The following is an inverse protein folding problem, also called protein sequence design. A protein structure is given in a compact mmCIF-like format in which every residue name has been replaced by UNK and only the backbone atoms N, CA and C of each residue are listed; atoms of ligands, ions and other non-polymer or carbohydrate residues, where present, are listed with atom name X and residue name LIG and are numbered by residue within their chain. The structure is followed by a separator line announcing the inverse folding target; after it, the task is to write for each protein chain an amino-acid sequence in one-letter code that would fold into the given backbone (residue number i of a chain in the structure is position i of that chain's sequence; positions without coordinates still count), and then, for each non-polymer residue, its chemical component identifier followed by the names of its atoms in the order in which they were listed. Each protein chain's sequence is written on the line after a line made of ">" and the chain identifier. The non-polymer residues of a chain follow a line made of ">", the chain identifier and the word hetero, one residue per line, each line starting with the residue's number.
data_IF_804155613820
#
_entry.id   IF_804155613820
#
_cell.length_a   1.000
_cell.length_b   1.000
_cell.length_c   1.000
_cell.angle_alpha   90.00
_cell.angle_beta   90.00
_cell.angle_gamma   90.00
#
_symmetry.space_group_name_H-M   'P 1'
#
loop_
_entity.id
_entity.type
_entity.pdbx_description
1 polymer ?
#
# COMPACT_ATOMS: atom_id res chain seq x y z
N UNK A 1 -5.92 4.99 -3.87
CA UNK A 1 -6.40 4.55 -2.99
C UNK A 1 -5.68 5.03 -1.78
N UNK A 2 -4.34 4.35 -1.82
CA UNK A 2 -3.35 4.50 -0.71
C UNK A 2 -3.24 6.35 -0.54
N UNK A 3 -2.95 6.95 -1.41
CA UNK A 3 -2.54 8.85 -1.82
C UNK A 3 -3.95 9.08 -0.63
N UNK A 4 -5.14 8.97 -1.03
CA UNK A 4 -6.19 9.34 -0.02
C UNK A 4 -5.97 9.28 1.65
N UNK A 5 -6.20 7.79 1.65
CA UNK A 5 -5.66 7.09 2.86
C UNK A 5 -4.21 7.88 3.77
N UNK A 6 -3.82 7.83 3.03
CA UNK A 6 -2.43 9.03 3.73
C UNK A 6 -2.85 10.40 4.01
N UNK A 7 -3.38 10.55 2.97
CA UNK A 7 -4.07 12.19 3.43
C UNK A 7 -4.84 12.36 4.51
N UNK A 8 -6.30 11.51 4.75
CA UNK A 8 -6.98 11.46 6.08
C UNK A 8 -6.13 11.16 7.31
N UNK A 9 -5.40 9.92 7.17
CA UNK A 9 -4.30 9.82 8.07
C UNK A 9 -3.11 10.80 8.79
N UNK A 10 -2.65 11.65 7.93
CA UNK A 10 -2.19 12.68 8.72
C UNK A 10 -2.89 13.53 8.90
N UNK A 11 -4.08 14.11 8.84
CA UNK A 11 -5.39 15.18 9.14
C UNK A 11 -5.72 14.51 10.61
N UNK A 12 -6.19 13.08 10.50
CA UNK A 12 -5.94 12.51 11.71
C UNK A 12 -4.88 12.92 12.90
N UNK A 13 -4.20 12.49 12.30
CA UNK A 13 -2.95 12.71 13.37
C UNK A 13 -2.46 14.07 13.88
N UNK A 14 -2.64 15.15 13.44
CA UNK A 14 -2.55 16.56 13.92
C UNK A 14 -3.96 16.38 14.61
N UNK A 15 -4.84 16.09 14.71
CA UNK A 15 -6.05 16.38 15.45
C UNK A 15 -6.32 15.35 16.94
N UNK A 16 -5.88 14.12 16.88
CA UNK A 16 -5.65 12.93 18.15
C UNK A 16 -4.34 12.90 18.57
N UNK A 17 -4.73 12.68 20.16
CA UNK A 17 -3.61 12.41 20.48
C UNK A 17 -2.72 11.02 20.12
N UNK A 18 -1.42 10.71 19.83
CA UNK A 18 -0.91 9.36 18.86
C UNK A 18 -1.70 7.50 19.16
N UNK A 19 -2.46 7.65 20.88
CA UNK A 19 -2.47 6.47 21.29
C UNK A 19 -4.08 6.32 20.25
N UNK A 20 -4.66 7.80 20.67
CA UNK A 20 -6.12 7.71 20.26
C UNK A 20 -5.99 7.63 18.61
N UNK A 21 -5.23 7.89 18.09
CA UNK A 21 -5.19 7.87 16.88
C UNK A 21 -5.03 6.50 16.55
N UNK A 22 -4.55 6.28 17.07
CA UNK A 22 -3.73 4.64 15.93
C UNK A 22 -4.34 3.88 16.48
N UNK A 23 -5.44 3.53 17.76
CA UNK A 23 -6.84 2.56 17.80
C UNK A 23 -8.00 3.08 17.16
N UNK A 24 -7.98 4.21 16.81
CA UNK A 24 -9.08 4.12 16.24
C UNK A 24 -8.90 3.93 14.60
N UNK A 25 -7.53 4.31 14.43
CA UNK A 25 -7.18 3.59 12.81
C UNK A 25 -7.31 2.10 12.73
N UNK A 26 -6.96 1.65 13.39
CA UNK A 26 -6.27 0.22 13.65
C UNK A 26 -8.03 -0.48 13.66
N UNK A 27 -8.72 0.11 14.68
CA UNK A 27 -10.09 -0.37 14.79
C UNK A 27 -10.99 0.05 13.50
N UNK A 28 -10.63 0.61 12.55
CA UNK A 28 -11.60 1.24 11.52
C UNK A 28 -11.56 0.33 10.39
N UNK A 29 -9.89 -0.36 10.67
CA UNK A 29 -9.37 -0.91 9.27
C UNK A 29 -9.45 -2.49 9.78
N UNK A 30 -8.91 -2.56 10.69
CA UNK A 30 -8.45 -3.96 10.97
C UNK A 30 -10.01 -4.60 11.57
N UNK A 31 -10.56 -4.25 12.19
CA UNK A 31 -12.18 -4.99 12.69
C UNK A 31 -12.97 -5.34 11.14
N UNK A 32 -13.05 -4.60 10.11
CA UNK A 32 -13.25 -4.72 8.62
C UNK A 32 -12.56 -6.16 8.58
N UNK A 33 -11.18 -5.90 8.41
CA UNK A 33 -10.76 -7.36 8.38
C UNK A 33 -10.91 -8.53 8.58
N UNK A 34 -10.81 -8.40 10.12
CA UNK A 34 -10.61 -9.80 10.95
C UNK A 34 -11.95 -10.02 10.52
N UNK A 35 -13.20 -9.37 10.60
CA UNK A 35 -14.52 -9.82 9.95
C UNK A 35 -14.79 -10.37 8.75
N UNK A 36 -13.78 -9.60 7.42
CA UNK A 36 -14.00 -9.95 6.55
C UNK A 36 -13.79 -11.73 6.07
N UNK A 37 -13.02 -12.25 7.10
CA UNK A 37 -11.97 -13.07 6.62
C UNK A 37 -12.84 -14.33 7.03
N UNK A 38 -13.60 -14.53 8.30
CA UNK A 38 -14.75 -15.64 8.55
C UNK A 38 -16.20 -15.60 7.79
N UNK A 39 -16.63 -13.95 7.49
CA UNK A 39 -17.76 -14.27 6.66
C UNK A 39 -17.57 -14.10 5.38
N UNK A 40 -16.30 -14.00 4.75
CA UNK A 40 -16.45 -13.59 3.47
C UNK A 40 -14.98 -14.76 2.69
N UNK A 41 -14.63 -14.44 3.06
CA UNK A 41 -13.07 -15.13 2.26
C UNK A 41 -12.62 -16.39 2.66
N UNK A 42 -13.01 -16.94 3.54
CA UNK A 42 -13.34 -17.95 4.23
C UNK A 42 -14.67 -19.57 3.30
N UNK A 43 -15.62 -18.71 3.06
CA UNK A 43 -16.76 -19.21 2.26
C UNK A 43 -16.25 -19.34 1.12
N UNK A 44 -15.51 -18.44 0.42
CA UNK A 44 -14.91 -18.19 -0.79
C UNK A 44 -14.26 -19.21 -1.23
N UNK A 45 -13.20 -19.40 -0.08
CA UNK A 45 -12.11 -20.39 -0.08
C UNK A 45 -12.44 -21.40 -0.31
N UNK A 46 -13.86 -21.95 0.70
CA UNK A 46 -14.49 -23.74 0.76
C UNK A 46 -14.85 -23.83 -0.63
N UNK A 47 -15.93 -22.48 -1.25
CA UNK A 47 -16.26 -22.66 -2.63
C UNK A 47 -15.22 -22.67 -3.93
N UNK A 48 -13.99 -22.56 -3.28
CA UNK A 48 -13.11 -22.53 -4.84
C UNK A 48 -12.17 -23.95 -4.55
N UNK A 49 -12.78 -24.21 -3.96
CA UNK A 49 -11.76 -25.51 -3.51
C UNK A 49 -13.17 -26.46 -3.58
N UNK A 50 -14.39 -26.31 -3.95
CA UNK A 50 -15.34 -27.57 -4.51
C UNK A 50 -14.91 -27.35 -5.78
N UNK A 51 -15.22 -26.16 -6.59
CA UNK A 51 -15.83 -25.69 -7.79
C UNK A 51 -14.70 -25.94 -8.72
N UNK A 52 -13.16 -25.66 -8.26
CA UNK A 52 -11.95 -25.59 -9.19
C UNK A 52 -11.40 -26.63 -8.89
N UNK A 53 -11.59 -27.94 -8.16
CA UNK A 53 -11.01 -29.20 -7.56
C UNK A 53 -10.21 -29.05 -7.18
N UNK A 54 -9.06 -28.03 -6.46
CA UNK A 54 -7.99 -27.95 -5.33
C UNK A 54 -8.29 -28.43 -4.36
N UNK A 55 -9.33 -29.27 -4.08
CA UNK A 55 -9.29 -30.05 -3.05
C UNK A 55 -8.47 -31.30 -2.83
N UNK A 56 -8.44 -32.38 -4.24
CA UNK A 56 -7.51 -33.38 -4.50
C UNK A 56 -6.26 -33.09 -3.96
N UNK A 57 -5.42 -32.20 -4.22
CA UNK A 57 -4.08 -31.94 -3.35
C UNK A 57 -3.88 -31.76 -2.01
N UNK A 58 -4.92 -31.13 -1.32
CA UNK A 58 -5.08 -30.42 0.14
C UNK A 58 -4.48 -31.34 1.39
N UNK A 59 -5.13 -33.04 1.06
CA UNK A 59 -4.40 -33.66 2.02
C UNK A 59 -2.93 -33.86 2.02
N UNK A 60 -2.12 -33.72 0.67
CA UNK A 60 -0.81 -34.07 0.58
C UNK A 60 -0.02 -32.93 1.00
N UNK A 61 -0.55 -32.00 1.12
CA UNK A 61 0.08 -30.34 1.45
C UNK A 61 0.72 -30.19 2.89
N UNK A 62 2.14 -30.29 2.91
CA UNK A 62 2.71 -29.92 4.11
C UNK A 62 1.85 -28.59 4.85
N UNK A 63 1.95 -28.71 6.10
CA UNK A 63 1.37 -27.77 7.07
C UNK A 63 2.14 -26.00 7.04
N UNK A 64 3.23 -26.34 6.40
CA UNK A 64 3.35 -24.82 5.75
C UNK A 64 3.30 -24.75 4.23
N UNK A 65 2.58 -25.14 3.43
CA UNK A 65 1.89 -24.98 2.13
C UNK A 65 0.76 -24.67 2.76
N UNK A 66 -0.14 -25.29 3.73
CA UNK A 66 -1.35 -25.09 3.58
C UNK A 66 -1.92 -24.01 4.52
N UNK A 67 -0.30 -23.53 4.77
CA UNK A 67 -0.51 -21.82 5.96
C UNK A 67 -0.40 -21.01 4.48
N UNK A 68 0.71 -21.14 3.69
CA UNK A 68 0.98 -20.19 2.53
C UNK A 68 0.08 -20.14 1.44
N UNK A 69 -0.84 -20.82 0.75
CA UNK A 69 -2.02 -21.20 0.47
C UNK A 69 -3.05 -20.03 1.22
N UNK A 70 -3.57 -20.85 2.33
CA UNK A 70 -4.36 -19.98 3.30
C UNK A 70 -4.45 -18.39 3.29
N UNK A 71 -2.99 -17.81 3.39
CA UNK A 71 -2.38 -16.47 3.70
C UNK A 71 -2.43 -16.18 2.39
N UNK A 72 -2.25 -16.77 1.22
CA UNK A 72 -2.74 -16.20 -0.24
C UNK A 72 -4.17 -16.32 -0.39
N UNK A 73 -5.49 -16.96 -0.75
CA UNK A 73 -6.23 -16.83 -0.69
C UNK A 73 -7.14 -15.74 0.18
N UNK A 74 -7.02 -16.02 1.77
CA UNK A 74 -8.13 -15.34 2.38
C UNK A 74 -7.42 -13.59 2.14
N UNK A 75 -5.86 -13.75 2.35
CA UNK A 75 -5.53 -12.03 2.47
C UNK A 75 -5.42 -11.60 1.09
N UNK A 76 -5.86 -12.25 -0.23
CA UNK A 76 -4.91 -11.71 -1.40
C UNK A 76 -6.60 -10.57 -1.54
N UNK A 77 -7.30 -10.62 -1.08
CA UNK A 77 -8.55 -9.59 -1.31
C UNK A 77 -8.77 -8.39 -0.48
N UNK A 78 -8.53 -8.69 0.67
CA UNK A 78 -7.87 -7.93 2.12
C UNK A 78 -6.78 -7.29 2.11
N UNK A 79 -5.74 -7.73 1.03
CA UNK A 79 -4.86 -7.32 1.60
C UNK A 79 -4.04 -5.61 1.26
N UNK A 80 -4.87 -4.90 0.93
CA UNK A 80 -4.92 -3.39 1.32
C UNK A 80 -5.24 -2.84 2.20
N UNK A 81 -6.09 -3.55 2.88
CA UNK A 81 -6.54 -3.16 4.55
C UNK A 81 -5.59 -4.14 5.71
N UNK A 82 -4.75 -4.84 5.31
CA UNK A 82 -3.60 -5.48 5.79
C UNK A 82 -2.69 -3.94 5.64
N UNK A 83 -1.87 -3.83 4.43
CA UNK A 83 -1.22 -2.83 4.21
C UNK A 83 -1.38 -1.56 5.42
N UNK A 84 -2.32 -1.08 4.89
CA UNK A 84 -3.24 -0.23 5.67
C UNK A 84 -2.44 0.14 7.32
N UNK A 85 -3.29 -1.43 8.09
CA UNK A 85 -2.69 -1.48 9.22
C UNK A 85 -1.39 -1.32 9.56
N UNK A 86 -0.55 -2.26 8.81
CA UNK A 86 1.03 -2.13 9.02
C UNK A 86 1.52 -0.35 8.65
N UNK A 87 1.20 0.22 7.44
CA UNK A 87 1.42 1.47 7.50
C UNK A 87 0.93 2.62 8.40
N UNK A 88 -0.28 2.07 9.10
CA UNK A 88 -0.72 3.22 10.11
C UNK A 88 0.48 2.78 11.76
N UNK A 89 0.91 1.83 11.68
CA UNK A 89 2.17 1.26 12.53
C UNK A 89 3.52 2.24 12.28
N UNK A 90 3.78 2.27 11.19
CA UNK A 90 4.94 2.66 10.40
C UNK A 90 5.42 3.97 10.58
N UNK A 91 3.68 4.60 10.45
CA UNK A 91 3.67 6.30 10.40
C UNK A 91 3.46 7.15 11.55
N UNK A 92 3.51 6.22 12.33
CA UNK A 92 3.93 7.02 13.81
C UNK A 92 4.92 7.56 13.90
N UNK A 93 6.08 7.13 13.71
CA UNK A 93 7.39 7.30 13.64
C UNK A 93 7.34 8.49 11.77
N UNK A 94 7.49 7.48 10.34
CA UNK A 94 7.36 9.05 9.45
C UNK A 94 6.80 10.04 10.15
N UNK A 95 5.29 10.42 10.71
CA UNK A 95 5.27 11.17 10.64
C UNK A 95 5.03 12.12 11.77
N UNK A 96 5.76 11.79 13.08
CA UNK A 96 6.91 12.17 13.85
C UNK A 96 7.94 12.57 12.70
N UNK A 97 8.86 12.41 12.24
CA UNK A 97 10.00 12.68 12.16
C UNK A 97 9.21 13.85 10.50
N UNK A 98 8.35 13.82 9.82
CA UNK A 98 7.56 14.89 9.01
C UNK A 98 7.67 16.38 10.00
N UNK A 99 6.94 15.87 10.88
CA UNK A 99 6.55 17.36 11.60
C UNK A 99 7.79 17.93 12.39
N UNK A 100 8.32 16.56 12.73
CA UNK A 100 9.87 17.89 13.70
C UNK A 100 10.58 18.78 11.90
N UNK A 101 10.70 18.00 11.21
CA UNK A 101 11.30 18.62 10.21
C UNK A 101 10.67 19.69 9.41
N UNK A 102 9.15 19.82 9.49
CA UNK A 102 8.48 20.79 8.87
C UNK A 102 9.01 21.87 10.55
N UNK A 103 8.89 21.64 11.69
CA UNK A 103 8.99 23.07 12.55
C UNK A 103 10.49 23.34 13.05
N UNK A 104 11.44 22.48 12.19
CA UNK A 104 12.79 22.94 12.20
C UNK A 104 13.00 23.71 10.88
N UNK A 105 12.07 23.45 9.75
CA UNK A 105 12.38 23.88 8.94
C UNK A 105 10.64 25.03 8.19
N UNK A 106 10.97 26.09 9.07
CA UNK A 106 10.74 27.35 9.16
C UNK A 106 10.38 27.99 7.36
N UNK A 107 11.41 27.71 6.24
CA UNK A 107 11.12 28.14 5.26
C UNK A 107 11.69 27.25 3.85
N UNK A 108 10.87 26.20 4.15
CA UNK A 108 10.94 25.52 3.33
C UNK A 108 9.78 24.99 2.39
N UNK A 109 9.27 26.11 1.59
CA UNK A 109 8.56 26.31 0.52
C UNK A 109 8.99 25.71 -1.12
N UNK A 110 9.47 24.26 -0.45
CA UNK A 110 9.73 23.56 -1.55
C UNK A 110 8.75 23.59 -2.97
N UNK A 111 8.80 24.61 -3.73
CA UNK A 111 7.25 24.37 -5.31
C UNK A 111 8.24 22.50 -5.30
N UNK A 112 7.52 21.90 -5.21
CA UNK A 112 7.08 20.58 -5.60
C UNK A 112 6.92 21.20 -7.23
N UNK A 113 7.67 20.32 -8.34
CA UNK A 113 7.17 20.15 -9.69
C UNK A 113 6.68 18.85 -10.17
N UNK A 114 5.36 19.02 -11.05
CA UNK A 114 4.99 17.69 -11.82
C UNK A 114 6.11 16.46 -11.87
N UNK A 115 6.77 17.46 -12.75
CA UNK A 115 7.60 16.98 -13.57
C UNK A 115 8.97 15.82 -12.03
N UNK A 116 9.09 16.93 -11.04
CA UNK A 116 10.28 16.60 -10.33
C UNK A 116 9.67 15.19 -9.22
N UNK A 117 7.98 15.27 -9.22
CA UNK A 117 7.39 14.11 -8.94
C UNK A 117 7.45 12.70 -9.64
N UNK A 118 6.83 13.35 -10.87
CA UNK A 118 7.03 11.86 -11.46
C UNK A 118 8.42 11.38 -11.62
N UNK A 119 9.54 11.91 -11.38
CA UNK A 119 11.03 11.63 -11.89
C UNK A 119 10.97 11.13 -10.25
N UNK A 120 10.79 11.10 -9.28
CA UNK A 120 10.76 10.42 -7.97
C UNK A 120 10.09 9.47 -7.41
N UNK A 121 8.92 9.23 -7.98
CA UNK A 121 8.04 7.93 -8.23
C UNK A 121 8.87 6.76 -9.62
N UNK A 122 9.42 7.26 -10.31
CA UNK A 122 10.33 6.69 -11.48
C UNK A 122 10.97 5.86 -10.70
N UNK A 123 12.49 7.02 -10.35
CA UNK A 123 13.02 6.27 -9.76
C UNK A 123 12.28 5.29 -8.50
N UNK A 124 11.52 5.42 -7.51
CA UNK A 124 11.27 4.71 -6.79
C UNK A 124 10.70 3.21 -7.05
N UNK A 125 9.75 3.46 -8.32
CA UNK A 125 9.14 2.17 -8.95
C UNK A 125 10.78 1.43 -9.66
N UNK A 126 11.57 1.88 -10.36
CA UNK A 126 12.84 1.67 -10.70
C UNK A 126 13.59 0.52 -9.35
N UNK A 127 13.79 1.02 -8.51
CA UNK A 127 14.54 0.86 -7.04
C UNK A 127 13.40 -0.09 -6.50
N UNK A 128 12.51 -0.41 -6.54
CA UNK A 128 11.48 -1.49 -6.48
C UNK A 128 11.27 -2.19 -7.16
N UNK A 129 11.49 -2.28 -8.01
CA UNK A 129 11.67 -3.89 -9.52
C UNK A 129 13.16 -3.95 -9.22
N UNK A 130 14.18 -3.40 -9.08
CA UNK A 130 15.37 -3.69 -8.67
C UNK A 130 15.53 -4.72 -7.36
N UNK A 131 14.70 -4.54 -6.30
CA UNK A 131 14.52 -5.68 -5.04
C UNK A 131 13.95 -6.41 -5.35
N UNK A 132 12.69 -6.32 -6.13
CA UNK A 132 12.29 -7.61 -6.30
C UNK A 132 12.73 -8.49 -7.21
N UNK A 133 13.52 -7.81 -8.22
CA UNK A 133 14.44 -8.65 -9.32
C UNK A 133 15.60 -9.37 -8.58
N UNK A 134 15.95 -8.90 -7.61
CA UNK A 134 17.11 -9.17 -6.85
C UNK A 134 16.94 -10.23 -5.99
N UNK A 135 15.39 -10.02 -5.07
CA UNK A 135 15.31 -11.13 -4.38
C UNK A 135 14.68 -12.48 -5.13
N UNK A 136 14.06 -12.08 -6.26
CA UNK A 136 13.78 -13.46 -7.14
C UNK A 136 14.99 -14.46 -7.48
N UNK A 137 16.12 -13.52 -7.91
CA UNK A 137 17.15 -14.27 -8.27
C UNK A 137 17.57 -14.68 -6.96
N UNK A 138 18.07 -14.27 -5.89
CA UNK A 138 18.71 -14.57 -5.08
C UNK A 138 18.02 -15.87 -4.01
N UNK A 139 16.44 -15.39 -3.99
CA UNK A 139 16.03 -16.49 -3.13
C UNK A 139 14.42 -16.50 -3.33
N UNK A 140 13.99 -17.14 -4.42
CA UNK A 140 12.73 -17.05 -4.79
C UNK A 140 11.33 -17.44 -3.95
N UNK A 141 12.15 -18.57 -2.91
CA UNK A 141 10.97 -18.65 -2.03
C UNK A 141 9.96 -17.73 -1.53
N UNK A 142 10.77 -17.20 -1.06
CA UNK A 142 10.63 -15.81 0.23
C UNK A 142 9.12 -15.14 -0.64
N UNK A 143 9.60 -15.04 -2.29
CA UNK A 143 8.45 -14.13 -2.66
C UNK A 143 7.22 -14.74 -3.09
N UNK A 144 7.54 -16.06 -2.76
CA UNK A 144 6.30 -17.76 -2.77
C UNK A 144 5.15 -17.34 -1.36
N UNK A 145 6.10 -17.35 -0.25
CA UNK A 145 5.62 -16.73 0.52
C UNK A 145 4.45 -15.65 1.19
N UNK A 146 2.92 -15.91 1.36
CA UNK A 146 2.05 -15.16 1.30
C UNK A 146 1.95 -14.03 2.13
N UNK A 147 1.76 -13.91 3.40
CA UNK A 147 2.53 -13.11 3.94
C UNK A 147 3.88 -11.71 3.81
N UNK A 148 5.38 -12.30 3.59
CA UNK A 148 6.02 -11.50 3.20
C UNK A 148 5.82 -10.53 1.90
N UNK A 149 5.32 -11.24 0.80
CA UNK A 149 4.47 -10.22 -0.35
C UNK A 149 3.52 -9.53 0.28
N UNK A 150 2.14 -9.50 1.15
CA UNK A 150 1.57 -8.18 1.36
C UNK A 150 1.87 -7.52 2.98
N UNK A 151 2.57 -8.41 3.61
CA UNK A 151 3.34 -7.80 4.50
C UNK A 151 4.30 -6.82 4.03
N UNK A 152 5.38 -7.45 3.49
CA UNK A 152 6.68 -6.05 3.18
C UNK A 152 7.10 -5.38 1.92
N UNK A 153 6.11 -6.60 0.58
CA UNK A 153 6.90 -6.22 -0.74
C UNK A 153 5.26 -5.45 -1.42
N UNK A 154 4.06 -5.45 -0.59
CA UNK A 154 3.25 -4.68 -1.22
C UNK A 154 3.54 -3.34 -0.30
N UNK A 155 3.88 -2.95 0.91
CA UNK A 155 4.32 -2.10 1.95
C UNK A 155 4.85 -1.23 1.10
N UNK A 156 6.44 -2.09 1.09
CA UNK A 156 7.47 -1.17 0.20
C UNK A 156 6.96 -0.51 -0.65
N UNK A 157 6.19 -1.06 -1.51
CA UNK A 157 5.47 -0.43 -3.18
C UNK A 157 4.63 0.60 -2.85
N UNK A 158 3.53 0.61 -1.96
CA UNK A 158 2.60 1.46 -1.50
C UNK A 158 3.02 2.52 -0.27
N UNK A 159 3.97 2.26 0.20
CA UNK A 159 4.56 3.80 1.41
C UNK A 159 4.83 5.09 0.46
N UNK A 160 5.65 5.06 -0.73
CA UNK A 160 5.64 6.60 -1.44
C UNK A 160 4.23 7.19 -1.64
N UNK A 161 3.54 6.22 -2.12
CA UNK A 161 2.10 6.70 -2.42
C UNK A 161 1.05 7.23 -0.93
N UNK A 162 1.48 6.55 0.11
CA UNK A 162 0.51 6.95 1.13
C UNK A 162 1.58 7.92 1.82
N UNK A 163 2.68 7.77 1.74
CA UNK A 163 3.36 9.58 1.89
C UNK A 163 3.13 11.17 1.52
N UNK A 164 3.18 9.94 -0.19
CA UNK A 164 2.59 11.30 -1.06
C UNK A 164 0.99 11.91 -0.50
N UNK A 165 0.08 11.36 -0.06
CA UNK A 165 -0.76 11.83 0.48
C UNK A 165 -1.08 12.98 1.59
N UNK A 166 -0.08 12.02 2.82
CA UNK A 166 0.45 13.34 4.22
C UNK A 166 0.89 14.76 3.65
N UNK A 167 1.87 14.15 2.21
CA UNK A 167 2.58 15.60 1.90
C UNK A 167 1.32 16.62 0.89
N UNK A 168 0.57 15.76 0.60
CA UNK A 168 -0.78 16.77 -0.09
C UNK A 168 -1.40 17.42 0.56
N UNK A 169 -1.57 16.73 2.06
CA UNK A 169 -2.24 17.50 3.07
C UNK A 169 -1.80 18.78 3.65
N UNK A 170 0.07 18.64 3.84
CA UNK A 170 0.78 19.71 4.00
C UNK A 170 0.98 20.71 3.43
N UNK A 171 0.60 20.29 1.83
CA UNK A 171 1.57 21.61 0.94
C UNK A 171 0.06 22.01 0.31
N UNK A 172 -0.55 22.78 0.40
CA UNK A 172 -1.59 22.95 -0.14
C UNK A 172 -1.46 23.34 -2.07
N UNK A 173 -0.07 23.75 -2.77
CA UNK A 173 0.35 23.30 -3.84
C UNK A 173 0.52 22.33 -4.16
N UNK A 174 0.37 20.81 -3.66
CA UNK A 174 0.67 19.85 -4.18
C UNK A 174 -0.66 19.22 -4.38
N UNK A 175 -1.53 19.96 -3.28
CA UNK A 175 -2.69 19.55 -3.66
C UNK A 175 -3.36 20.27 -5.07
N UNK A 176 -3.29 21.34 -5.47
CA UNK A 176 -3.74 21.84 -6.42
C UNK A 176 -2.92 21.25 -7.66
N UNK A 177 -2.21 21.08 -7.52
CA UNK A 177 -1.47 19.83 -8.80
C UNK A 177 -2.74 18.47 -9.06
N UNK A 178 -2.81 18.01 -8.07
CA UNK A 178 -3.73 16.60 -7.97
C UNK A 178 -5.05 16.72 -8.63
N UNK A 179 -6.09 18.22 -8.09
CA UNK A 179 -7.24 18.44 -8.56
C UNK A 179 -7.06 19.57 -9.99
N UNK A 180 -6.07 20.31 -10.55
CA UNK A 180 -5.84 20.78 -11.70
C UNK A 180 -6.02 19.74 -12.89
N UNK A 181 -6.69 20.09 -13.37
CA UNK A 181 -6.08 19.05 -15.19
C UNK A 181 -5.58 19.55 -16.02
N UNK A 182 -3.93 18.52 -16.01
CA UNK A 182 -3.11 19.06 -16.93
C UNK A 182 -3.13 18.30 -18.16
N UNK A 183 -3.27 19.53 -19.39
CA UNK A 183 -2.93 18.53 -20.53
C UNK A 183 -1.54 17.82 -20.99
N UNK A 184 -0.71 17.55 -20.08
CA UNK A 184 0.57 17.13 -20.41
C UNK A 184 -0.03 16.24 -19.69
N UNK A 185 -1.07 15.55 -18.41
CA UNK A 185 -1.37 14.36 -18.23
C UNK A 185 -2.20 13.59 -19.10
N UNK A 186 -3.13 14.25 -19.57
CA UNK A 186 -4.13 13.69 -20.44
C UNK A 186 -3.20 13.28 -21.62
N UNK A 187 -2.46 13.73 -22.57
CA UNK A 187 -1.71 13.24 -23.58
C UNK A 187 -0.42 12.16 -23.22
N UNK A 188 -0.07 12.08 -22.05
CA UNK A 188 0.63 10.66 -21.69
C UNK A 188 -0.13 9.74 -21.02
N UNK A 189 -1.56 10.18 -20.39
CA UNK A 189 -2.55 9.05 -20.02
C UNK A 189 -2.96 7.80 -21.23
N UNK A 190 -2.57 9.11 -22.55
CA UNK A 190 -3.50 8.75 -24.07
C UNK A 190 -2.12 7.45 -24.74
N UNK A 191 -1.19 8.45 -24.52
CA UNK A 191 0.26 7.72 -25.03
C UNK A 191 0.25 6.04 -24.62
N UNK A 192 0.29 6.31 -22.96
CA UNK A 192 0.37 5.04 -22.29
C UNK A 192 -0.86 3.99 -22.42
N UNK A 193 -2.29 3.90 -22.46
CA UNK A 193 -3.46 3.45 -23.09
C UNK A 193 -2.97 3.13 -24.60
N UNK A 194 -2.11 4.14 -25.61
CA UNK A 194 -2.21 3.41 -26.88
C UNK A 194 -1.36 2.15 -26.40
N UNK A 195 -0.03 2.37 -25.54
CA UNK A 195 1.30 1.89 -25.31
C UNK A 195 0.58 0.43 -24.52
N UNK A 196 -0.58 0.25 -24.25
CA UNK A 196 -1.04 -0.99 -23.41
C UNK A 196 -1.88 -1.69 -24.46
N UNK A 197 -2.30 -1.29 -25.21
CA UNK A 197 -3.29 -2.05 -26.70
C UNK A 197 -2.57 -2.51 -27.52
N UNK A 198 -1.18 -2.49 -27.26
CA UNK A 198 -0.19 -2.94 -28.36
C UNK A 198 0.85 -4.15 -27.91
#
# INVERSE_FOLDING_TARGET
>A
FFVISGYFSYMLFLRYPLKKWWKVRVERVGIPMLTAIPLLTLPQFIMLQYVKGKAESWPGLSLYDKYNTLAWELISHLWFLLVLVVMTTLCVWIFKRIRNNLENSDKMSKKFSMVKLSVIFLCLGIGYAVIRRTIFIVYPPILSNGMFNFIVMQTLFYLPFFILGALAFIFPHLKALFTTPSRGCTLAAALAFVAYLL
#
